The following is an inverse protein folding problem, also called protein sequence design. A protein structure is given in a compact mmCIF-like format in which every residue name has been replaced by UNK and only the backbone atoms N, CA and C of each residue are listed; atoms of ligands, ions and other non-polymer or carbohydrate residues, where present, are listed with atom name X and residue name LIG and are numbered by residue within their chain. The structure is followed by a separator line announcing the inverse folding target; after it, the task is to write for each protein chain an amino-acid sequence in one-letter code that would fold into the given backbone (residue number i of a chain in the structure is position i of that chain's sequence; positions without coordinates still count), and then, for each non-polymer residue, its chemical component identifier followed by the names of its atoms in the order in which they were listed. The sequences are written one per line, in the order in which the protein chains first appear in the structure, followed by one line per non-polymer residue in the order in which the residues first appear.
data_IF_969807386573
#
_entry.id   IF_969807386573
#
_cell.length_a   1.000
_cell.length_b   1.000
_cell.length_c   1.000
_cell.angle_alpha   90.00
_cell.angle_beta   90.00
_cell.angle_gamma   90.00
#
_symmetry.space_group_name_H-M   'P 1'
#
loop_
_entity.id
_entity.type
_entity.pdbx_description
1 polymer ?
#
# COMPACT_ATOMS: atom_id res chain seq x y z
N UNK A 1 24.07 -4.64 53.79
CA UNK A 1 23.50 -5.74 53.59
C UNK A 1 21.86 -5.06 52.59
N UNK A 2 21.49 -3.94 52.91
CA UNK A 2 20.78 -2.99 52.86
C UNK A 2 20.97 -2.44 51.79
N UNK A 3 21.96 -1.77 51.47
CA UNK A 3 22.49 -1.24 50.58
C UNK A 3 22.76 -1.62 49.41
N UNK A 4 23.70 -2.58 49.63
CA UNK A 4 23.85 -3.74 48.46
C UNK A 4 22.71 -4.03 47.55
N UNK A 5 21.35 -4.49 48.28
CA UNK A 5 20.10 -4.98 47.57
C UNK A 5 19.63 -4.02 47.21
N UNK A 6 19.15 -2.71 47.69
CA UNK A 6 19.06 -1.63 46.85
C UNK A 6 19.85 -1.20 45.89
N UNK A 7 21.04 -1.06 45.26
CA UNK A 7 22.18 -0.80 44.11
C UNK A 7 22.06 -2.11 43.24
N UNK A 8 21.52 -3.36 43.81
CA UNK A 8 21.40 -3.88 42.56
C UNK A 8 19.71 -4.54 42.32
N UNK A 9 18.82 -3.51 43.03
CA UNK A 9 17.66 -3.83 42.10
C UNK A 9 17.20 -2.88 41.18
N UNK A 10 17.92 -1.13 41.64
CA UNK A 10 18.34 0.00 41.13
C UNK A 10 18.96 -0.11 39.35
N UNK A 11 20.25 -1.51 39.52
CA UNK A 11 20.79 -1.87 38.37
C UNK A 11 19.93 -2.76 37.38
N UNK A 12 19.66 -3.42 38.30
CA UNK A 12 18.23 -4.41 37.06
C UNK A 12 17.20 -3.69 36.83
N UNK A 13 16.75 -2.74 37.37
CA UNK A 13 15.78 -1.73 36.87
C UNK A 13 16.43 -0.61 35.38
N UNK A 14 17.15 -0.31 35.51
CA UNK A 14 18.37 0.42 34.68
C UNK A 14 18.09 -0.29 33.07
N UNK A 15 18.79 -1.75 33.63
CA UNK A 15 19.15 -3.12 32.75
C UNK A 15 17.94 -2.62 31.56
N UNK A 16 16.60 -3.26 32.50
CA UNK A 16 15.36 -3.23 31.88
C UNK A 16 15.06 -2.01 31.59
N UNK A 17 15.03 -0.91 31.75
CA UNK A 17 14.94 0.15 30.79
C UNK A 17 15.95 0.55 29.65
N UNK A 18 16.63 0.11 30.20
CA UNK A 18 17.87 0.10 28.85
C UNK A 18 17.62 -0.79 27.86
N UNK A 19 17.34 -1.91 28.16
CA UNK A 19 16.70 -2.89 26.63
C UNK A 19 15.43 -2.24 26.10
N UNK A 20 14.41 -1.85 27.01
CA UNK A 20 12.94 -1.36 26.54
C UNK A 20 12.90 -0.48 25.66
N UNK A 21 13.90 0.53 25.85
CA UNK A 21 14.47 2.13 25.34
C UNK A 21 15.49 1.49 24.02
N UNK A 22 16.14 0.00 24.07
CA UNK A 22 17.27 -0.02 23.51
C UNK A 22 16.28 -0.47 22.00
N UNK A 23 15.39 -1.35 22.67
CA UNK A 23 14.23 -2.30 21.24
C UNK A 23 12.86 -1.20 20.70
N UNK A 24 12.93 -0.41 21.47
CA UNK A 24 11.73 0.59 21.17
C UNK A 24 12.58 1.68 20.08
N UNK A 25 13.27 1.91 19.99
CA UNK A 25 14.86 2.90 19.40
C UNK A 25 15.22 2.46 17.88
N UNK A 26 15.39 0.99 18.29
CA UNK A 26 15.68 -0.05 17.37
C UNK A 26 14.20 -0.05 16.10
N UNK A 27 12.87 -0.28 16.71
CA UNK A 27 11.68 -0.12 15.97
C UNK A 27 11.42 1.24 15.11
N UNK A 28 11.50 1.63 16.38
CA UNK A 28 11.57 3.68 15.12
C UNK A 28 12.61 3.28 14.40
N UNK A 29 13.78 3.32 14.08
CA UNK A 29 14.69 3.50 13.42
C UNK A 29 14.60 2.12 11.96
N UNK A 30 14.02 1.28 12.32
CA UNK A 30 13.90 0.21 11.42
C UNK A 30 12.25 0.91 10.56
N UNK A 31 11.02 1.30 11.11
CA UNK A 31 10.24 1.82 10.67
C UNK A 31 10.73 3.49 9.61
N UNK A 32 11.47 4.11 10.11
CA UNK A 32 12.51 4.94 9.68
C UNK A 32 13.32 4.39 8.26
N UNK A 33 13.95 3.85 8.04
CA UNK A 33 14.79 2.71 7.41
C UNK A 33 13.34 3.01 6.18
N UNK A 34 12.79 1.65 6.39
CA UNK A 34 11.51 1.13 5.42
C UNK A 34 11.16 2.53 4.79
N UNK A 35 10.30 3.92 5.87
CA UNK A 35 9.52 4.87 5.02
C UNK A 35 10.84 5.55 4.05
N UNK A 36 11.72 5.29 4.52
CA UNK A 36 13.26 6.23 3.09
C UNK A 36 13.39 5.41 1.98
N UNK A 37 13.54 4.23 2.19
CA UNK A 37 13.52 3.29 1.26
C UNK A 37 12.45 3.14 -0.11
N UNK A 38 10.88 2.84 0.61
CA UNK A 38 10.07 3.66 0.00
C UNK A 38 10.31 4.52 -0.61
N UNK A 39 10.41 5.90 -0.01
CA UNK A 39 10.02 7.41 -0.75
C UNK A 39 11.40 6.83 -1.92
N UNK A 40 12.29 6.52 -1.70
CA UNK A 40 13.91 6.59 -2.42
C UNK A 40 13.11 5.74 -3.71
N UNK A 41 12.77 4.92 -3.98
CA UNK A 41 12.54 4.27 -5.11
C UNK A 41 10.87 4.43 -5.89
N UNK A 42 10.32 5.06 -4.80
CA UNK A 42 9.13 5.48 -5.63
C UNK A 42 9.54 7.16 -6.51
N UNK A 43 10.69 7.87 -5.72
CA UNK A 43 11.22 9.26 -6.64
C UNK A 43 11.93 8.82 -8.14
N UNK A 44 11.91 7.72 -8.47
CA UNK A 44 13.15 6.78 -9.46
C UNK A 44 11.97 6.42 -10.13
N UNK A 45 10.42 6.17 -10.06
CA UNK A 45 9.82 5.36 -10.72
C UNK A 45 8.48 6.44 -11.92
N UNK A 46 9.11 5.83 -13.38
CA UNK A 46 8.37 6.70 -14.01
C UNK A 46 6.96 6.20 -14.56
N UNK A 47 6.39 5.49 -13.92
CA UNK A 47 4.99 5.35 -14.19
C UNK A 47 4.23 4.34 -13.03
N UNK A 48 2.73 4.18 -13.07
CA UNK A 48 2.36 3.63 -12.01
C UNK A 48 2.67 1.86 -11.65
N UNK A 49 3.08 1.54 -12.64
CA UNK A 49 3.06 0.00 -12.29
C UNK A 49 4.53 -0.38 -11.61
N UNK A 50 5.52 0.26 -12.34
CA UNK A 50 6.99 0.46 -11.54
C UNK A 50 6.80 0.70 -10.44
N UNK A 51 6.36 1.62 -9.90
CA UNK A 51 6.00 2.49 -8.81
C UNK A 51 5.37 1.14 -7.73
N UNK A 52 4.07 0.73 -7.96
CA UNK A 52 3.45 -0.70 -6.90
C UNK A 52 4.56 -1.70 -7.12
N UNK A 53 5.11 -2.08 -8.17
CA UNK A 53 5.85 -3.33 -8.14
C UNK A 53 7.20 -3.25 -7.26
N UNK A 54 7.32 -2.21 -6.65
CA UNK A 54 8.70 -1.62 -6.09
C UNK A 54 7.98 -1.28 -4.73
N UNK A 55 7.03 -1.51 -4.60
CA UNK A 55 6.26 -1.28 -3.23
C UNK A 55 5.51 -2.54 -3.08
N UNK A 56 4.90 -3.58 -3.18
CA UNK A 56 4.75 -4.35 -3.13
C UNK A 56 5.49 -5.22 -2.66
N UNK A 57 7.16 -5.57 -3.16
CA UNK A 57 8.22 -5.74 -2.93
C UNK A 57 8.90 -5.63 -1.34
N UNK A 58 8.61 -4.25 -1.49
CA UNK A 58 8.88 -3.71 -0.11
C UNK A 58 7.96 -4.11 0.73
N UNK A 59 6.68 -3.69 0.97
CA UNK A 59 6.03 -3.86 1.88
C UNK A 59 6.27 -5.60 2.41
N UNK A 60 6.38 -6.70 0.95
CA UNK A 60 6.13 -8.13 1.58
C UNK A 60 6.82 -8.34 2.64
N UNK A 61 8.34 -7.74 2.46
CA UNK A 61 9.42 -8.33 3.01
C UNK A 61 9.30 -7.30 4.36
N UNK A 62 8.69 -6.58 4.55
CA UNK A 62 8.91 -5.59 5.64
C UNK A 62 8.03 -6.26 6.72
N UNK A 63 6.90 -6.82 6.24
CA UNK A 63 5.97 -7.31 7.07
C UNK A 63 5.67 -8.84 7.00
N UNK A 64 6.78 -9.94 6.46
CA UNK A 64 6.37 -10.99 5.97
C UNK A 64 5.44 -11.75 5.43
N UNK A 65 4.44 -10.87 4.38
CA UNK A 65 3.62 -11.39 3.99
C UNK A 65 3.78 -12.81 3.23
N UNK A 66 2.92 -13.50 2.96
CA UNK A 66 2.62 -14.79 1.45
C UNK A 66 2.66 -14.00 0.55
N UNK A 67 2.03 -13.01 0.18
CA UNK A 67 1.72 -12.44 -1.26
C UNK A 67 1.22 -11.08 -0.75
N UNK A 68 1.43 -9.72 -1.62
CA UNK A 68 1.06 -8.74 -1.32
C UNK A 68 0.71 -8.28 -2.92
N UNK A 69 -0.43 -7.28 -2.83
CA UNK A 69 -1.34 -6.86 -3.93
C UNK A 69 -1.32 -5.27 -4.04
N UNK A 70 -0.97 -4.85 -5.23
CA UNK A 70 -2.24 -2.90 -5.11
C UNK A 70 -3.02 -3.03 -6.05
N UNK A 71 -3.80 -2.50 -5.65
CA UNK A 71 -4.85 -2.20 -6.57
C UNK A 71 -5.06 -1.11 -7.00
N UNK A 72 -5.46 -0.58 -8.32
CA UNK A 72 -5.96 0.46 -8.33
C UNK A 72 -7.54 0.90 -8.72
N UNK A 73 -8.16 1.67 -8.25
CA UNK A 73 -9.87 1.65 -8.10
C UNK A 73 -9.68 2.79 -9.18
N UNK A 74 -10.85 3.03 -10.09
CA UNK A 74 -10.75 3.88 -11.28
C UNK A 74 -11.47 5.18 -10.50
N UNK A 75 -11.58 6.23 -11.86
CA UNK A 75 -12.26 7.46 -11.04
C UNK A 75 -13.49 7.67 -10.16
N UNK A 76 -14.63 6.77 -10.94
CA UNK A 76 -16.02 6.20 -10.51
C UNK A 76 -16.22 5.39 -9.25
N UNK A 77 -14.61 5.37 -9.21
CA UNK A 77 -14.85 4.10 -7.64
C UNK A 77 -15.40 2.64 -7.89
N UNK A 78 -16.07 2.48 -9.48
CA UNK A 78 -16.83 1.01 -9.75
C UNK A 78 -15.98 -0.31 -9.93
N UNK A 79 -14.76 0.17 -9.94
CA UNK A 79 -13.48 -1.10 -10.35
C UNK A 79 -12.35 -1.02 -9.72
N UNK A 80 -12.09 -1.89 -9.17
CA UNK A 80 -10.18 -2.49 -8.53
C UNK A 80 -9.88 -3.29 -9.56
N UNK A 81 -8.56 -2.37 -9.83
CA UNK A 81 -7.85 -3.22 -10.98
C UNK A 81 -6.60 -3.70 -10.49
N UNK A 82 -5.79 -4.97 -10.70
CA UNK A 82 -4.98 -5.02 -10.46
C UNK A 82 -3.61 -4.57 -11.13
N UNK A 83 -2.98 -3.22 -10.04
CA UNK A 83 -1.95 -2.87 -10.73
C UNK A 83 -0.56 -3.41 -10.97
N UNK A 84 -0.40 -4.07 -9.71
CA UNK A 84 1.18 -4.86 -8.81
C UNK A 84 0.68 -5.83 -7.73
N UNK A 85 1.35 -7.21 -7.72
CA UNK A 85 0.98 -7.95 -6.97
C UNK A 85 2.43 -8.74 -7.26
N UNK A 86 2.68 -9.69 -5.54
CA UNK A 86 3.74 -9.97 -5.76
C UNK A 86 3.84 -11.38 -4.60
N UNK A 87 3.87 -12.35 -4.95
CA UNK A 87 3.43 -14.12 -4.33
C UNK A 87 1.69 -14.49 -4.61
N UNK A 88 1.02 -13.88 -5.04
CA UNK A 88 -0.03 -13.98 -5.87
C UNK A 88 0.15 -15.49 -6.70
N UNK A 89 -0.40 -16.41 -6.27
CA UNK A 89 -0.81 -17.32 -7.75
C UNK A 89 -0.92 -17.14 -8.55
N UNK A 90 -0.59 -17.50 -9.99
CA UNK A 90 -1.05 -16.98 -11.05
C UNK A 90 -2.10 -17.10 -11.68
N UNK A 91 -3.32 -18.10 -11.33
CA UNK A 91 -4.17 -18.40 -11.44
C UNK A 91 -5.44 -16.87 -10.68
N UNK A 92 -4.82 -16.74 -9.56
CA UNK A 92 -5.91 -15.49 -8.93
C UNK A 92 -5.40 -14.28 -9.64
N UNK A 93 -4.06 -13.78 -9.71
CA UNK A 93 -3.94 -12.83 -10.18
C UNK A 93 -4.30 -12.51 -11.49
N UNK A 94 -5.12 -13.62 -12.47
CA UNK A 94 -6.00 -13.39 -13.83
C UNK A 94 -7.43 -13.56 -13.35
N UNK A 95 -8.34 -14.70 -12.34
CA UNK A 95 -9.07 -14.06 -11.85
C UNK A 95 -9.88 -12.58 -11.54
N UNK A 96 -8.93 -12.38 -10.44
CA UNK A 96 -8.98 -11.24 -9.89
C UNK A 96 -8.34 -9.90 -10.15
N UNK A 97 -8.22 -9.71 -11.89
CA UNK A 97 -7.68 -8.97 -12.41
C UNK A 97 -7.85 -7.73 -12.12
N UNK A 98 -9.36 -7.65 -12.59
CA UNK A 98 -10.57 -6.64 -12.31
C UNK A 98 -11.93 -7.12 -11.73
N UNK A 99 -12.03 -6.38 -10.28
CA UNK A 99 -13.14 -6.59 -9.18
C UNK A 99 -14.28 -5.29 -9.17
N UNK A 100 -15.32 -5.73 -9.71
CA UNK A 100 -16.10 -4.67 -9.35
C UNK A 100 -15.94 -4.29 -7.83
N UNK A 101 -16.31 -3.13 -7.39
CA UNK A 101 -16.58 -2.23 -5.83
C UNK A 101 -17.49 -3.29 -5.50
N UNK A 102 -17.28 -3.42 -4.16
CA UNK A 102 -18.36 -4.28 -3.49
C UNK A 102 -18.36 -6.15 -3.82
N UNK A 103 -17.65 -6.69 -4.62
CA UNK A 103 -18.11 -8.14 -4.97
C UNK A 103 -16.90 -8.54 -4.30
N UNK A 104 -16.35 -8.22 -3.92
CA UNK A 104 -14.91 -8.94 -2.68
C UNK A 104 -14.75 -7.82 -1.67
N UNK A 105 -14.43 -8.31 -0.66
CA UNK A 105 -13.50 -7.77 0.65
C UNK A 105 -12.51 -7.14 0.75
N UNK A 106 -11.40 -7.59 -0.71
CA UNK A 106 -10.38 -6.81 -1.13
C UNK A 106 -10.74 -5.95 -1.81
N UNK A 107 -12.29 -5.69 -2.26
CA UNK A 107 -12.66 -4.32 -3.16
C UNK A 107 -13.96 -3.48 -2.86
N UNK A 108 -13.78 -2.97 -1.47
CA UNK A 108 -15.02 -2.26 -0.33
C UNK A 108 -15.17 -1.19 -1.18
N UNK A 109 -16.42 -0.72 -1.19
CA UNK A 109 -16.53 0.46 -1.65
C UNK A 109 -16.44 1.25 -0.34
N UNK A 110 -16.17 2.62 -1.26
CA UNK A 110 -15.34 4.18 -1.10
C UNK A 110 -15.77 4.74 0.38
N UNK A 111 -16.92 4.63 0.90
CA UNK A 111 -17.34 4.80 2.44
C UNK A 111 -16.39 3.91 3.33
N UNK A 112 -16.64 2.24 2.98
CA UNK A 112 -16.52 1.22 3.79
C UNK A 112 -14.77 1.28 3.76
N UNK A 113 -14.03 2.00 2.86
CA UNK A 113 -12.83 1.52 2.70
C UNK A 113 -11.71 1.95 4.10
N UNK A 114 -11.71 1.63 4.73
CA UNK A 114 -10.58 1.68 6.16
C UNK A 114 -9.91 0.48 6.12
N UNK A 115 -8.55 0.34 6.85
CA UNK A 115 -7.53 -0.19 6.80
C UNK A 115 -8.42 -1.59 8.21
N UNK A 116 -7.68 -2.82 7.65
CA UNK A 116 -8.87 -4.08 8.38
C UNK A 116 -8.34 -4.73 8.15
N UNK A 117 -8.69 -6.15 9.00
CA UNK A 117 -7.97 -6.98 9.26
C UNK A 117 -8.99 -8.13 9.09
N UNK A 118 -9.13 -9.12 8.15
CA UNK A 118 -10.08 -10.41 7.63
C UNK A 118 -9.83 -11.46 7.52
N UNK A 119 -10.44 -12.18 8.71
CA UNK A 119 -10.34 -13.99 8.46
C UNK A 119 -11.39 -14.53 7.76
N UNK A 120 -10.44 -15.08 6.70
CA UNK A 120 -11.12 -15.76 5.42
C UNK A 120 -12.25 -17.00 5.46
N UNK A 121 -12.14 -17.82 6.65
CA UNK A 121 -12.30 -18.48 6.94
C UNK A 121 -13.89 -18.35 8.18
N UNK A 122 -14.07 -17.22 8.59
CA UNK A 122 -15.14 -17.25 9.20
C UNK A 122 -16.67 -17.03 8.09
N UNK A 123 -17.63 -17.45 8.60
CA UNK A 123 -18.45 -17.65 7.77
C UNK A 123 -19.70 -16.16 7.31
N UNK A 124 -19.45 -15.32 8.33
CA UNK A 124 -19.89 -14.03 7.95
C UNK A 124 -19.13 -12.79 6.81
N UNK A 125 -18.32 -13.69 6.00
CA UNK A 125 -17.27 -13.05 5.14
C UNK A 125 -17.45 -13.40 3.72
N UNK A 126 -19.02 -12.84 3.35
CA UNK A 126 -19.57 -13.22 1.60
C UNK A 126 -18.48 -12.45 0.63
N UNK A 127 -17.19 -13.58 0.45
CA UNK A 127 -16.44 -13.17 -0.34
C UNK A 127 -16.31 -14.14 -2.08
N UNK A 128 -15.39 -13.16 -2.79
CA UNK A 128 -15.20 -14.29 -3.63
C UNK A 128 -14.19 -15.85 -3.17
N UNK A 129 -14.71 -17.09 -3.44
CA UNK A 129 -13.87 -17.92 -3.17
C UNK A 129 -12.29 -17.92 -3.39
N UNK A 130 -11.94 -17.13 -3.86
CA UNK A 130 -10.58 -17.63 -4.77
C UNK A 130 -9.32 -17.35 -3.74
N UNK A 131 -9.55 -16.00 -3.05
CA UNK A 131 -8.37 -16.21 -1.83
C UNK A 131 -8.39 -17.71 -1.00
N UNK A 132 -9.47 -17.74 -0.76
CA UNK A 132 -9.36 -19.18 0.46
C UNK A 132 -9.26 -20.93 -0.14
N UNK A 133 -9.53 -20.08 -1.67
CA UNK A 133 -8.87 -21.94 -2.80
C UNK A 133 -7.79 -21.61 -2.74
N UNK A 134 -6.78 -20.01 -2.76
CA UNK A 134 -5.54 -20.08 -2.77
C UNK A 134 -4.99 -20.28 -1.43
N UNK A 135 -5.67 -21.26 -0.72
CA UNK A 135 -4.88 -21.43 0.84
C UNK A 135 -4.59 -19.91 2.06
N UNK A 136 -4.93 -19.07 1.43
CA UNK A 136 -4.99 -17.30 2.64
C UNK A 136 -6.18 -17.91 3.14
N UNK A 137 -5.46 -17.59 4.64
CA UNK A 137 -6.12 -17.49 5.80
C UNK A 137 -6.53 -16.32 6.33
N UNK A 138 -5.52 -15.58 6.52
CA UNK A 138 -5.72 -13.91 6.46
C UNK A 138 -5.99 -12.76 5.58
N UNK A 139 -6.63 -11.91 5.13
CA UNK A 139 -6.35 -10.73 4.47
C UNK A 139 -6.39 -9.12 5.40
N UNK A 140 -5.17 -8.72 5.22
CA UNK A 140 -5.08 -7.59 5.51
C UNK A 140 -5.87 -5.98 4.69
N UNK A 141 -6.55 -5.34 4.38
CA UNK A 141 -6.74 -4.44 3.36
C UNK A 141 -6.43 -3.00 3.93
N UNK A 142 -5.48 -2.35 3.31
CA UNK A 142 -5.10 -0.88 3.62
C UNK A 142 -5.00 0.23 2.49
N UNK A 143 -6.07 0.85 2.54
CA UNK A 143 -6.67 1.84 1.43
C UNK A 143 -5.76 2.66 1.16
N UNK A 144 -5.47 2.65 0.05
CA UNK A 144 -4.76 4.48 -0.83
C UNK A 144 -5.74 5.07 -0.61
N UNK A 145 -5.28 6.27 0.28
CA UNK A 145 -6.14 7.60 0.05
C UNK A 145 -5.15 8.72 -0.19
N UNK A 146 -5.36 9.60 -0.37
CA UNK A 146 -4.60 11.05 -0.98
C UNK A 146 -5.57 12.21 -1.05
N UNK A 147 -4.98 12.63 0.34
CA UNK A 147 -6.56 13.34 0.58
C UNK A 147 -7.67 12.89 1.24
N UNK A 148 -8.64 13.37 0.67
CA UNK A 148 -10.09 12.59 0.70
C UNK A 148 -11.08 11.67 -0.53
N UNK A 149 -9.53 11.53 -1.49
CA UNK A 149 -9.47 10.81 -2.60
C UNK A 149 -9.20 9.02 -2.34
N UNK A 150 -9.85 8.22 -2.34
CA UNK A 150 -9.81 6.87 -2.64
C UNK A 150 -9.25 6.32 -3.68
N UNK A 151 -7.82 6.28 -4.04
CA UNK A 151 -7.28 5.70 -5.13
C UNK A 151 -6.91 3.91 -5.29
N UNK A 152 -6.99 3.62 -4.38
CA UNK A 152 -7.24 1.72 -4.07
C UNK A 152 -6.71 1.22 -3.30
N UNK A 153 -6.26 0.33 -3.07
CA UNK A 153 -6.15 -0.37 -1.99
C UNK A 153 -4.68 -1.55 -1.69
N UNK A 154 -4.24 -1.58 -0.95
CA UNK A 154 -3.29 -2.33 -0.76
C UNK A 154 -3.87 -3.91 -0.12
N UNK A 155 -3.53 -5.18 -0.55
CA UNK A 155 -4.12 -5.85 0.29
C UNK A 155 -2.90 -6.65 -0.03
N UNK A 156 -2.44 -7.51 1.65
CA UNK A 156 -1.52 -8.40 2.22
C UNK A 156 -2.53 -10.06 2.70
N UNK A 157 -1.41 -10.94 2.08
CA UNK A 157 -2.22 -12.18 2.07
C UNK A 157 -1.70 -12.93 3.24
N UNK A 158 -1.99 -14.23 4.07
CA UNK A 158 -1.27 -14.82 4.66
C UNK A 158 -1.58 -15.90 4.69
N UNK A 159 -0.95 -16.83 4.83
CA UNK A 159 -1.53 -18.78 4.77
C UNK A 159 -1.35 -19.01 6.56
N UNK A 160 -1.37 -18.34 7.28
CA UNK A 160 -1.64 -18.24 8.94
C UNK A 160 -2.52 -17.12 9.74
N UNK A 161 -2.74 -17.40 10.56
CA UNK A 161 -4.13 -16.43 11.32
C UNK A 161 -2.65 -15.32 11.58
N UNK A 162 -2.75 -14.28 10.92
CA UNK A 162 -2.58 -12.82 11.73
C UNK A 162 -3.07 -12.03 12.36
N UNK A 163 -2.44 -11.07 13.69
CA UNK A 163 -3.22 -9.94 14.43
C UNK A 163 -1.70 -8.44 14.19
N UNK A 164 -2.43 -8.10 13.49
CA UNK A 164 -1.32 -6.57 13.55
C UNK A 164 -1.47 -6.17 14.91
N UNK A 165 -0.37 -5.67 15.20
CA UNK A 165 0.52 -4.92 16.32
C UNK A 165 -0.10 -3.35 15.92
N UNK A 166 -0.35 -2.21 17.29
CA UNK A 166 -0.78 -0.98 16.44
C UNK A 166 0.55 -0.62 15.63
N UNK A 167 1.92 -0.55 15.95
CA UNK A 167 2.82 -0.27 15.37
C UNK A 167 2.89 -0.64 13.79
N UNK A 168 2.95 -1.80 13.49
CA UNK A 168 2.36 -2.38 12.35
C UNK A 168 1.34 -1.60 11.33
N UNK A 169 0.20 -1.60 11.97
CA UNK A 169 -1.08 -0.97 11.45
C UNK A 169 -0.43 -0.08 11.31
N UNK A 170 -0.05 1.02 12.38
CA UNK A 170 0.29 2.38 11.69
C UNK A 170 1.69 2.75 10.59
N UNK A 171 2.48 1.46 10.38
CA UNK A 171 3.76 1.23 9.39
C UNK A 171 2.96 1.04 8.10
N UNK A 172 1.84 0.24 8.01
CA UNK A 172 1.34 0.15 6.81
C UNK A 172 0.58 1.04 6.30
N UNK A 173 -0.18 1.90 7.09
CA UNK A 173 -0.89 2.86 7.07
C UNK A 173 -0.25 4.31 7.18
N UNK A 174 0.92 4.45 6.67
CA UNK A 174 2.07 5.51 6.45
C UNK A 174 2.70 5.11 5.48
N UNK A 175 2.82 3.62 5.23
CA UNK A 175 3.49 2.71 3.56
C UNK A 175 2.82 3.31 2.62
N UNK A 176 1.42 3.29 2.89
CA UNK A 176 -0.21 3.14 2.14
C UNK A 176 -0.09 5.05 1.86
N UNK A 177 -0.33 5.79 2.83
CA UNK A 177 0.17 7.13 2.24
C UNK A 177 0.96 7.66 1.26
N UNK A 178 2.20 7.66 1.39
CA UNK A 178 3.32 6.92 0.71
C UNK A 178 3.19 6.91 -1.30
N UNK A 179 2.70 6.12 -0.64
CA UNK A 179 1.65 5.51 -2.37
C UNK A 179 1.59 5.94 -3.19
N UNK A 180 0.00 6.58 -2.20
CA UNK A 180 -1.31 7.25 -2.38
C UNK A 180 -0.42 8.38 -3.02
N UNK A 181 0.41 9.57 -2.28
CA UNK A 181 1.15 10.51 -3.09
C UNK A 181 1.48 10.27 -3.89
N UNK A 182 3.02 9.51 -4.39
CA UNK A 182 3.38 9.21 -5.46
C UNK A 182 2.62 9.09 -6.72
N UNK A 183 1.74 7.92 -6.44
CA UNK A 183 0.52 7.38 -7.12
C UNK A 183 0.01 8.71 -7.87
N UNK A 184 -0.50 9.80 -7.11
CA UNK A 184 -0.92 11.10 -7.31
C UNK A 184 -0.22 12.40 -8.26
N UNK A 185 0.83 12.36 -7.60
CA UNK A 185 1.67 12.99 -8.46
C UNK A 185 2.08 12.74 -9.79
N UNK A 186 2.35 11.10 -9.91
CA UNK A 186 2.66 10.62 -11.19
C UNK A 186 1.58 10.84 -12.28
N UNK A 187 0.42 11.01 -12.33
CA UNK A 187 -1.19 11.09 -12.30
C UNK A 187 -1.25 12.36 -12.82
N UNK A 188 -0.95 13.73 -11.96
CA UNK A 188 -0.90 14.96 -12.31
C UNK A 188 -0.11 15.09 -13.26
N UNK A 189 1.08 14.91 -13.11
CA UNK A 189 2.52 15.03 -14.13
C UNK A 189 2.24 14.05 -15.34
N UNK A 190 1.60 13.25 -15.59
CA UNK A 190 0.83 12.42 -16.56
C UNK A 190 -0.33 13.36 -17.57
N UNK A 191 -0.96 14.21 -17.00
CA UNK A 191 -2.09 15.01 -17.60
C UNK A 191 -1.48 16.05 -17.41
N UNK A 192 -0.72 16.72 -16.93
CA UNK A 192 0.22 18.31 -17.57
C UNK A 192 0.67 17.49 -18.41
N UNK A 193 1.77 16.53 -18.92
CA UNK A 193 2.29 16.58 -20.02
C UNK A 193 1.31 16.16 -21.71
N UNK A 194 -0.16 15.84 -21.28
CA UNK A 194 -1.03 15.33 -22.30
C UNK A 194 -1.42 16.57 -22.36
N UNK A 195 -1.81 17.77 -21.51
CA UNK A 195 -2.23 18.78 -22.06
C UNK A 195 -1.62 19.66 -22.85
N UNK A 196 -0.01 19.67 -22.20
CA UNK A 196 0.91 20.34 -22.84
C UNK A 196 1.07 19.94 -24.39
N UNK A 197 0.99 18.49 -24.71
CA UNK A 197 0.64 17.83 -26.00
C UNK A 197 -0.26 18.61 -26.74
N UNK A 198 -1.20 18.41 -26.21
CA UNK A 198 -3.08 19.42 -27.31
C UNK A 198 -2.44 20.19 -27.64
N UNK A 199 -1.94 21.05 -26.54
CA UNK A 199 -1.69 22.45 -26.79
C UNK A 199 -1.04 22.66 -27.96
N UNK A 200 0.18 22.63 -27.85
CA UNK A 200 1.25 22.06 -28.83
C UNK A 200 0.85 21.87 -30.69
N UNK A 201 0.04 20.85 -30.53
CA UNK A 201 -1.17 20.02 -31.76
C UNK A 201 -1.69 21.07 -32.02
N UNK A 202 -2.46 22.20 -31.19
CA UNK A 202 -3.60 22.68 -32.32
C UNK A 202 -3.04 24.43 -32.12
N UNK A 203 -1.45 24.54 -31.61
CA UNK A 203 -0.97 26.04 -31.97
C UNK A 203 -0.10 25.33 -33.47
N UNK A 204 0.47 24.17 -33.81
CA UNK A 204 1.02 23.72 -35.29
C UNK A 204 -0.16 23.80 -35.77
N UNK A 205 -1.72 23.77 -35.70
CA UNK A 205 -2.72 23.41 -36.54
C UNK A 205 -3.09 24.53 -36.82
N UNK A 206 -3.05 25.84 -36.12
CA UNK A 206 -3.51 27.31 -36.37
C UNK A 206 -2.42 27.67 -37.16
N UNK A 207 -1.44 27.35 -37.11
CA UNK A 207 -0.18 28.13 -37.79
C UNK A 207 -0.44 27.83 -39.23
N UNK A 208 -0.53 25.91 -39.49
CA UNK A 208 -0.33 25.52 -41.00
C UNK A 208 -2.05 25.99 -41.49
N UNK A 209 -2.62 26.24 -41.05
CA UNK A 209 -4.33 26.93 -41.46
C UNK A 209 -4.03 28.10 -42.07
N UNK A 210 -3.37 29.16 -41.13
CA UNK A 210 -3.08 30.08 -41.46
C UNK A 210 -1.99 30.73 -42.65
N UNK A 211 -1.19 30.04 -42.78
CA UNK A 211 -0.06 29.78 -44.14
C UNK A 211 -1.08 29.16 -45.51
N UNK A 212 -1.67 28.35 -45.03
CA UNK A 212 -2.35 27.74 -46.18
C UNK A 212 -3.31 28.53 -46.67
N UNK A 213 -4.18 29.63 -45.74
CA UNK A 213 -5.11 30.36 -46.54
C UNK A 213 -4.43 31.75 -46.47
N UNK A 214 -3.07 31.99 -46.78
CA UNK A 214 -2.19 33.10 -47.49
C UNK A 214 -2.08 32.59 -49.05
#
# INVERSE_FOLDING_TARGET
NLMAASLQSARENLEFKVREKTASLQAQHAQLQALYTVSAQMAEADNLQTLAQGFVHQVRASVQADAVAVRWSDEANERYVLLASEGLPPSLSIQEHCLPTGACICAPPKEGAKARVIRLHTDEVVTLPHCREAGYVTLVGVPLRHQQRLLGEVNLYFVQEQTLTPETHALLTAMAEHLASAMESLRVTALEREAAVAQERSLIARELHDSIAQ
#
